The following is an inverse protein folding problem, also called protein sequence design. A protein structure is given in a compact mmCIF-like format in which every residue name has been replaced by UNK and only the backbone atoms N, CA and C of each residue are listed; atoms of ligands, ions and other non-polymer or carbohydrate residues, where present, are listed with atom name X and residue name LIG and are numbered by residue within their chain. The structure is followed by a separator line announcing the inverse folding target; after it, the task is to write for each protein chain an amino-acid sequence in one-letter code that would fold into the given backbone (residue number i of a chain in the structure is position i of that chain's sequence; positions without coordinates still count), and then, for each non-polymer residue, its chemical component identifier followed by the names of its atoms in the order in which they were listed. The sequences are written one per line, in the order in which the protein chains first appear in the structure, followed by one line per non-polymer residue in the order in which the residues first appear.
data_IF_431442187909
#
_entry.id   IF_431442187909
#
_cell.length_a   1.000
_cell.length_b   1.000
_cell.length_c   1.000
_cell.angle_alpha   90.00
_cell.angle_beta   90.00
_cell.angle_gamma   90.00
#
_symmetry.space_group_name_H-M   'P 1'
#
loop_
_entity.id
_entity.type
_entity.pdbx_description
1 polymer ?
#
# COMPACT_ATOMS: atom_id res chain seq x y z
N UNK A 1 -8.74 2.87 -22.34
CA UNK A 1 -7.56 3.85 -21.57
C UNK A 1 -7.92 4.07 -20.77
N UNK A 2 -7.46 3.89 -19.31
CA UNK A 2 -7.98 4.59 -18.37
C UNK A 2 -6.86 5.80 -18.72
N UNK A 3 -8.02 7.63 -18.19
CA UNK A 3 -7.34 8.57 -18.55
C UNK A 3 -6.00 8.49 -17.51
N UNK A 4 -5.75 9.69 -17.05
CA UNK A 4 -4.85 10.58 -16.05
C UNK A 4 -5.65 10.03 -14.34
N UNK A 5 -4.05 9.75 -13.84
CA UNK A 5 -4.26 9.27 -12.55
C UNK A 5 -3.73 10.47 -11.68
N UNK A 6 -4.24 11.09 -10.43
CA UNK A 6 -3.69 11.93 -9.85
C UNK A 6 -3.10 11.60 -8.75
N UNK A 7 -1.66 11.83 -8.46
CA UNK A 7 -0.91 11.79 -7.00
C UNK A 7 -0.37 12.72 -6.89
N UNK A 8 -0.12 12.86 -5.28
CA UNK A 8 0.98 13.99 -4.60
C UNK A 8 2.23 12.94 -4.21
N UNK A 9 3.14 13.65 -4.09
CA UNK A 9 4.56 13.04 -4.36
C UNK A 9 5.17 14.01 -3.11
N UNK A 10 5.82 13.30 -1.94
CA UNK A 10 5.66 13.62 -0.84
C UNK A 10 7.61 13.66 -0.85
N UNK A 11 8.21 14.73 -0.65
CA UNK A 11 9.63 14.64 -0.82
C UNK A 11 10.32 14.26 0.81
N UNK A 12 11.52 13.63 1.00
CA UNK A 12 12.55 13.69 2.17
C UNK A 12 13.01 14.68 1.69
N UNK A 13 13.72 15.37 2.90
CA UNK A 13 14.84 16.39 3.21
C UNK A 13 15.91 15.45 2.38
N UNK A 14 16.44 15.99 1.16
CA UNK A 14 17.67 15.92 0.66
C UNK A 14 17.27 14.88 -0.36
N UNK A 15 18.26 14.46 -1.05
CA UNK A 15 18.36 13.46 -2.09
C UNK A 15 17.52 12.14 -1.97
N UNK A 16 16.09 11.56 -2.37
CA UNK A 16 15.79 10.41 -2.31
C UNK A 16 16.69 9.34 -1.85
N UNK A 17 16.40 8.23 -1.14
CA UNK A 17 17.18 6.92 -1.36
C UNK A 17 16.67 5.78 -1.78
N UNK A 18 15.73 6.03 -2.22
CA UNK A 18 14.63 4.90 -2.71
C UNK A 18 13.32 5.50 -3.08
N UNK A 19 12.29 4.69 -2.69
CA UNK A 19 10.63 5.43 -2.74
C UNK A 19 9.46 4.76 -2.72
N UNK A 20 8.57 4.88 -2.28
CA UNK A 20 7.08 4.21 -1.87
C UNK A 20 6.09 4.65 -2.46
N UNK A 21 5.07 3.88 -2.79
CA UNK A 21 3.93 4.14 -3.06
C UNK A 21 2.97 3.39 -2.19
N UNK A 22 2.19 4.43 -1.89
CA UNK A 22 1.20 4.35 -1.08
C UNK A 22 -0.52 4.17 -1.09
N UNK A 23 -1.03 2.77 -1.03
CA UNK A 23 -2.32 2.82 -1.44
C UNK A 23 -3.66 3.29 -0.90
N UNK A 24 -4.68 4.08 -1.13
CA UNK A 24 -5.45 4.32 -0.27
C UNK A 24 -6.94 3.29 0.15
N UNK A 25 -7.85 3.34 0.75
CA UNK A 25 -8.92 2.98 0.86
C UNK A 25 -9.97 3.03 0.21
N UNK A 26 -11.22 2.13 0.24
CA UNK A 26 -11.87 2.16 -0.50
C UNK A 26 -12.74 2.96 -1.30
N UNK A 27 -12.40 3.35 -2.55
CA UNK A 27 -13.06 4.62 -3.24
C UNK A 27 -14.47 5.15 -2.96
N UNK A 28 -15.22 4.01 -2.80
CA UNK A 28 -16.92 4.51 -2.93
C UNK A 28 -17.34 4.81 -1.38
N UNK A 29 -16.22 4.55 -0.35
CA UNK A 29 -16.56 4.72 0.98
C UNK A 29 -15.88 6.04 0.95
N UNK A 30 -15.57 6.97 0.39
CA UNK A 30 -14.53 8.08 1.11
C UNK A 30 -13.42 7.74 1.22
N UNK A 31 -12.46 6.59 0.45
CA UNK A 31 -11.30 6.72 0.62
C UNK A 31 -10.32 7.40 -0.42
N UNK A 32 -9.46 7.98 0.68
CA UNK A 32 -8.69 9.05 -0.57
C UNK A 32 -7.09 8.85 0.10
N UNK A 33 -6.15 9.40 -1.02
CA UNK A 33 -4.71 9.37 -0.56
C UNK A 33 -4.53 10.48 0.76
N UNK A 34 -5.26 11.16 0.81
CA UNK A 34 -5.41 11.84 2.14
C UNK A 34 -5.50 11.28 3.59
N UNK A 35 -6.25 10.05 3.71
CA UNK A 35 -6.89 9.13 4.78
C UNK A 35 -5.57 9.12 5.46
N UNK A 36 -5.67 9.08 7.18
CA UNK A 36 -5.14 8.88 8.11
C UNK A 36 -3.77 8.01 8.61
N UNK A 37 -4.36 7.04 7.59
CA UNK A 37 -3.27 5.80 7.91
C UNK A 37 -2.78 6.10 6.60
N UNK A 38 -2.96 6.10 5.35
CA UNK A 38 -1.88 6.50 4.40
C UNK A 38 -0.72 7.75 4.95
N UNK A 39 -1.69 8.82 5.04
CA UNK A 39 -0.48 9.55 5.23
C UNK A 39 0.37 9.51 6.28
N UNK A 40 0.13 8.53 7.29
CA UNK A 40 1.31 8.07 8.41
C UNK A 40 2.29 7.10 8.12
N UNK A 41 1.84 6.35 7.39
CA UNK A 41 2.75 5.15 6.45
C UNK A 41 3.35 6.73 5.44
N UNK A 42 2.71 7.37 4.56
CA UNK A 42 4.04 8.48 3.84
C UNK A 42 5.21 8.67 4.48
N UNK A 43 4.55 9.71 5.40
CA UNK A 43 5.17 10.55 6.55
C UNK A 43 6.83 9.65 7.01
N UNK A 44 6.08 8.33 7.43
CA UNK A 44 7.36 7.59 8.10
C UNK A 44 8.43 7.18 6.68
N UNK A 45 7.57 6.85 5.71
CA UNK A 45 8.54 6.49 4.62
C UNK A 45 9.55 7.91 3.95
N UNK A 46 8.95 8.87 4.08
CA UNK A 46 9.71 10.31 4.07
C UNK A 46 10.69 10.78 4.89
N UNK A 47 10.07 10.53 5.88
CA UNK A 47 11.33 10.00 7.38
C UNK A 47 12.64 9.83 7.40
N UNK A 48 12.07 8.31 6.80
CA UNK A 48 13.42 7.34 6.28
C UNK A 48 13.88 6.93 4.82
N UNK A 49 13.86 8.56 4.41
CA UNK A 49 14.34 9.28 3.19
C UNK A 49 14.23 8.59 1.95
N UNK A 50 13.10 8.11 1.82
CA UNK A 50 11.70 7.43 0.29
C UNK A 50 11.46 8.84 -0.12
N UNK A 51 11.43 9.11 -1.28
CA UNK A 51 10.30 9.53 -2.07
C UNK A 51 8.98 8.71 -2.19
N UNK A 52 7.76 9.53 -1.72
CA UNK A 52 6.64 9.12 -1.38
C UNK A 52 5.50 9.23 -2.33
N UNK A 53 4.88 8.36 -3.03
CA UNK A 53 3.43 8.51 -4.29
C UNK A 53 2.65 8.28 -3.55
N UNK A 54 1.81 8.94 -3.26
CA UNK A 54 0.04 8.53 -2.81
C UNK A 54 -0.76 8.92 -4.30
N UNK A 55 -1.15 8.11 -4.89
CA UNK A 55 -2.14 8.01 -6.08
C UNK A 55 -4.03 8.06 -5.23
N UNK A 56 -4.57 8.95 -6.02
CA UNK A 56 -6.05 8.55 -5.78
C UNK A 56 -6.37 7.23 -7.09
N UNK A 57 -7.03 6.69 -6.71
CA UNK A 57 -7.24 5.73 -7.58
C UNK A 57 -8.48 6.01 -8.49
N UNK A 58 -8.80 5.59 -9.34
CA UNK A 58 -9.75 6.05 -10.66
C UNK A 58 -11.10 6.30 -10.33
N UNK A 59 -11.40 7.26 -10.74
CA UNK A 59 -12.68 7.56 -10.24
C UNK A 59 -12.68 8.70 -8.59
N UNK A 60 -11.83 8.50 -7.75
CA UNK A 60 -11.30 9.57 -6.75
C UNK A 60 -10.98 10.83 -7.52
N UNK A 61 -11.43 12.06 -6.53
CA UNK A 61 -10.57 13.25 -7.18
C UNK A 61 -10.54 13.87 -7.90
N UNK A 62 -9.50 14.15 -8.67
CA UNK A 62 -8.91 13.75 -9.99
C UNK A 62 -8.62 13.28 -10.79
N UNK A 63 -8.57 11.92 -10.31
CA UNK A 63 -8.28 10.78 -11.25
C UNK A 63 -9.66 10.62 -12.00
N UNK A 64 -9.01 10.09 -13.52
CA UNK A 64 -10.31 9.78 -14.51
C UNK A 64 -10.71 8.27 -14.39
N UNK A 65 -11.74 7.88 -14.78
CA UNK A 65 -12.41 6.10 -15.20
C UNK A 65 -13.22 6.35 -13.72
N UNK A 66 -13.16 4.64 -13.42
CA UNK A 66 -14.43 4.70 -12.11
C UNK A 66 -13.86 3.18 -11.70
N UNK A 67 -14.51 2.97 -10.46
CA UNK A 67 -13.82 1.71 -9.32
C UNK A 67 -14.52 0.41 -10.21
N UNK A 68 -13.29 -0.14 -10.66
CA UNK A 68 -13.38 -1.53 -10.94
C UNK A 68 -13.09 -2.86 -10.14
N UNK A 69 -13.64 -3.01 -8.89
CA UNK A 69 -13.11 -3.73 -7.84
C UNK A 69 -11.89 -4.25 -7.98
N UNK A 70 -10.75 -3.50 -7.95
CA UNK A 70 -9.31 -4.05 -7.72
C UNK A 70 -8.59 -4.12 -9.01
N UNK A 71 -9.46 -4.73 -10.17
CA UNK A 71 -8.73 -5.17 -11.58
C UNK A 71 -8.04 -3.51 -12.53
N UNK A 72 -9.33 -2.68 -12.54
CA UNK A 72 -8.12 -1.83 -12.99
C UNK A 72 -7.72 -0.96 -12.07
N UNK A 73 -7.57 -0.73 -11.18
CA UNK A 73 -7.02 -0.27 -10.21
C UNK A 73 -5.34 -1.10 -10.10
N UNK A 74 -5.62 -2.39 -10.29
CA UNK A 74 -4.17 -2.70 -10.20
C UNK A 74 -3.78 -2.16 -11.94
N UNK A 75 -3.72 -2.98 -12.46
CA UNK A 75 -3.39 -1.89 -13.95
C UNK A 75 -3.03 -0.80 -13.96
N UNK A 76 -3.70 0.01 -13.17
CA UNK A 76 -3.30 1.87 -12.99
C UNK A 76 -1.82 1.62 -12.36
N UNK A 77 -1.92 0.92 -11.37
CA UNK A 77 -0.56 1.19 -10.26
C UNK A 77 0.03 0.81 -10.69
N UNK A 78 0.11 -0.59 -12.39
CA UNK A 78 1.63 -0.73 -12.58
C UNK A 78 1.73 0.75 -13.20
N UNK A 79 0.98 0.80 -14.27
CA UNK A 79 1.07 1.74 -14.96
C UNK A 79 2.41 3.27 -14.36
N UNK A 80 1.40 3.14 -12.90
CA UNK A 80 2.38 4.09 -12.11
C UNK A 80 3.83 3.69 -11.76
N UNK A 81 3.77 2.94 -11.35
CA UNK A 81 5.40 1.73 -11.12
C UNK A 81 6.29 2.23 -12.81
N UNK A 82 5.57 2.23 -13.86
CA UNK A 82 6.43 2.13 -14.91
C UNK A 82 6.79 3.83 -15.03
N UNK A 83 5.72 4.22 -15.03
CA UNK A 83 5.86 6.18 -14.64
C UNK A 83 6.54 6.95 -13.84
N UNK A 84 6.58 6.17 -12.63
CA UNK A 84 7.37 6.56 -11.38
C UNK A 84 9.21 6.11 -12.20
N UNK A 85 9.31 5.19 -12.31
CA UNK A 85 10.86 4.65 -12.88
C UNK A 85 11.05 5.52 -14.26
N UNK A 86 10.56 6.10 -14.92
CA UNK A 86 10.74 6.89 -15.91
C UNK A 86 11.22 8.15 -15.42
N UNK A 87 9.65 9.22 -14.67
CA UNK A 87 9.99 10.50 -14.02
C UNK A 87 11.63 10.41 -13.29
N UNK A 88 11.64 9.23 -12.14
CA UNK A 88 12.68 9.66 -11.47
C UNK A 88 13.76 7.91 -11.71
N UNK A 89 14.67 8.22 -13.17
CA UNK A 89 15.41 7.26 -13.18
C UNK A 89 16.69 6.88 -12.21
N UNK A 90 16.91 7.80 -11.34
CA UNK A 90 17.98 7.45 -10.99
C UNK A 90 17.39 6.77 -9.51
N UNK A 91 16.10 6.71 -9.41
CA UNK A 91 15.24 6.12 -7.99
C UNK A 91 14.67 4.69 -8.99
N UNK A 92 15.18 4.33 -10.34
CA UNK A 92 14.87 2.97 -10.38
C UNK A 92 14.94 1.81 -9.99
N UNK A 93 16.34 2.06 -9.74
CA UNK A 93 16.74 0.49 -9.18
C UNK A 93 17.40 0.64 -7.79
N UNK A 94 16.70 1.82 -7.49
CA UNK A 94 16.61 1.83 -5.84
C UNK A 94 15.68 1.37 -4.74
N UNK A 95 15.86 0.78 -3.61
CA UNK A 95 15.19 0.24 -2.79
C UNK A 95 13.58 0.82 -2.69
N UNK A 96 12.29 -0.09 -3.25
CA UNK A 96 10.95 0.56 -2.84
C UNK A 96 10.03 -0.07 -2.18
N UNK A 97 8.94 0.78 -1.58
CA UNK A 97 8.52 -0.08 -0.86
C UNK A 97 6.86 0.38 -1.25
N UNK A 98 5.84 -0.99 -1.10
CA UNK A 98 4.64 -1.16 -1.25
C UNK A 98 4.07 -1.18 -0.16
N UNK A 99 2.74 -0.05 -0.30
CA UNK A 99 2.27 -0.46 0.96
C UNK A 99 0.38 -0.02 0.80
N UNK A 100 -0.58 -0.52 1.42
CA UNK A 100 -1.83 -0.53 1.14
C UNK A 100 -2.17 -0.88 2.63
N UNK A 101 -3.51 0.64 2.67
CA UNK A 101 -4.34 0.27 3.62
C UNK A 101 -6.00 -0.17 3.12
N UNK A 102 -6.60 -1.11 3.56
CA UNK A 102 -7.94 -1.50 3.34
C UNK A 102 -7.98 -2.26 1.77
N UNK A 103 -9.24 -2.00 0.79
CA UNK A 103 -9.07 -1.91 -0.55
C UNK A 103 -7.98 -1.74 -0.73
N UNK A 104 -6.79 -0.39 -0.28
CA UNK A 104 -5.18 -0.40 -1.21
C UNK A 104 -4.41 -1.53 -0.73
N UNK A 105 -4.85 -2.57 0.18
CA UNK A 105 -3.95 -3.51 0.30
C UNK A 105 -4.30 -4.69 -0.44
N UNK A 106 -5.21 -4.77 -0.78
CA UNK A 106 -5.74 -5.74 -1.63
C UNK A 106 -5.21 -5.36 -3.10
N UNK A 107 -5.27 -4.14 -3.44
CA UNK A 107 -4.38 -3.86 -4.99
C UNK A 107 -2.49 -3.49 -4.72
N UNK A 108 -2.66 -3.54 -3.60
CA UNK A 108 -0.26 -3.90 -2.97
C UNK A 108 -0.29 -5.21 -3.64
N UNK A 109 -1.71 -6.12 -3.08
CA UNK A 109 -1.20 -7.60 -2.93
C UNK A 109 -0.91 -7.91 -4.36
N UNK A 110 -2.21 -7.43 -4.96
CA UNK A 110 -2.37 -8.26 -6.80
C UNK A 110 -0.71 -7.30 -7.43
N UNK A 111 -0.87 -6.18 -7.03
CA UNK A 111 0.33 -5.36 -7.78
C UNK A 111 1.72 -6.17 -7.87
N UNK A 112 1.95 -6.65 -6.46
CA UNK A 112 3.23 -7.27 -6.29
C UNK A 112 3.27 -8.52 -7.45
N UNK A 113 2.03 -8.94 -7.00
CA UNK A 113 2.11 -10.69 -8.17
C UNK A 113 1.82 -10.05 -9.48
N UNK A 114 1.75 -9.42 -10.15
CA UNK A 114 1.37 -8.81 -11.74
C UNK A 114 3.30 -8.01 -11.95
N UNK A 115 3.57 -6.95 -10.94
CA UNK A 115 5.13 -7.01 -11.30
C UNK A 115 5.90 -7.97 -11.35
N UNK A 116 5.67 -9.37 -10.27
CA UNK A 116 6.40 -10.63 -10.59
C UNK A 116 6.36 -11.29 -11.68
N UNK A 117 4.90 -11.49 -12.09
CA UNK A 117 4.87 -11.83 -13.52
C UNK A 117 5.63 -11.59 -14.79
N UNK A 118 5.46 -9.89 -14.50
CA UNK A 118 6.15 -9.10 -15.67
C UNK A 118 7.58 -9.02 -15.29
N UNK A 119 8.23 -9.94 -14.35
CA UNK A 119 9.25 -9.37 -14.35
C UNK A 119 9.92 -8.21 -14.01
N UNK A 120 9.10 -7.14 -14.03
CA UNK A 120 9.59 -5.93 -13.20
C UNK A 120 10.30 -5.62 -12.17
N UNK A 121 10.84 -5.34 -11.71
CA UNK A 121 11.84 -5.14 -10.28
C UNK A 121 10.52 -4.93 -9.14
N UNK A 122 10.76 -5.74 -7.88
CA UNK A 122 9.54 -6.05 -7.32
C UNK A 122 10.03 -4.95 -5.50
N UNK A 123 9.40 -4.95 -4.96
CA UNK A 123 9.26 -3.91 -3.75
C UNK A 123 10.05 -4.76 -2.78
N UNK A 124 11.29 -3.60 -2.17
CA UNK A 124 11.86 -4.51 -1.10
C UNK A 124 11.24 -4.50 0.20
N UNK A 125 9.76 -4.31 0.30
CA UNK A 125 8.98 -4.09 1.62
C UNK A 125 7.62 -4.42 0.77
N UNK A 126 6.64 -5.22 1.26
CA UNK A 126 5.44 -4.88 1.19
C UNK A 126 4.74 -4.62 2.67
N UNK A 127 3.85 -3.91 3.02
CA UNK A 127 3.19 -3.75 3.72
C UNK A 127 1.04 -3.52 3.29
N UNK A 128 0.59 -4.25 4.19
CA UNK A 128 -0.73 -4.68 4.25
C UNK A 128 -1.25 -4.39 5.66
N UNK A 129 -1.77 -3.14 5.51
CA UNK A 129 -2.68 -2.24 7.00
C UNK A 129 -3.99 -2.74 6.74
N UNK A 130 -4.99 -2.98 7.73
CA UNK A 130 -6.45 -3.98 7.68
C UNK A 130 -6.59 -4.57 6.29
N UNK A 131 -6.35 -5.48 6.52
CA UNK A 131 -6.13 -6.69 5.02
C UNK A 131 -7.34 -6.47 4.50
N UNK A 132 -7.86 -6.24 3.53
CA UNK A 132 -8.81 -6.46 2.80
C UNK A 132 -8.88 -7.78 1.60
N UNK A 133 -7.38 -8.10 1.81
CA UNK A 133 -7.07 -8.90 0.30
C UNK A 133 -8.20 -10.01 -0.11
N UNK A 134 -8.50 -10.88 0.12
CA UNK A 134 -9.81 -12.06 0.06
C UNK A 134 -10.92 -11.56 -0.46
N UNK A 135 -11.48 -9.86 -0.33
CA UNK A 135 -12.31 -9.40 -0.66
C UNK A 135 -12.53 -9.24 -1.91
N UNK A 136 -11.34 -8.72 -2.36
CA UNK A 136 -11.45 -8.09 -4.01
C UNK A 136 -10.18 -9.03 -4.96
N UNK A 137 -9.59 -10.01 -4.14
CA UNK A 137 -8.59 -10.88 -5.01
C UNK A 137 -9.24 -11.57 -6.21
N UNK A 138 -8.23 -11.41 -7.53
CA UNK A 138 -9.20 -12.12 -8.65
C UNK A 138 -7.99 -12.73 -9.35
N UNK A 139 -6.57 -13.11 -8.55
CA UNK A 139 -5.77 -13.93 -8.84
C UNK A 139 -4.81 -14.60 -7.90
N UNK A 140 -4.21 -15.76 -8.30
CA UNK A 140 -3.49 -16.04 -7.02
C UNK A 140 -2.23 -15.66 -6.73
N UNK A 141 -1.86 -15.35 -6.07
CA UNK A 141 -1.09 -14.73 -4.83
C UNK A 141 0.08 -15.74 -4.44
N UNK A 142 1.19 -15.09 -4.77
CA UNK A 142 3.00 -15.49 -3.73
C UNK A 142 3.21 -13.94 -3.70
N UNK A 143 3.60 -14.31 -2.16
CA UNK A 143 3.40 -12.74 -1.70
C UNK A 143 5.41 -13.37 -0.61
N UNK A 144 5.84 -12.20 -0.37
CA UNK A 144 7.13 -12.33 0.27
C UNK A 144 7.03 -12.87 1.88
N UNK A 145 7.87 -13.46 2.46
CA UNK A 145 7.56 -13.78 3.61
C UNK A 145 7.88 -12.69 4.72
N UNK A 146 8.51 -11.70 4.12
CA UNK A 146 9.17 -10.27 4.60
C UNK A 146 7.40 -9.80 4.81
N UNK A 147 6.57 -9.78 4.32
CA UNK A 147 5.21 -9.17 4.11
C UNK A 147 5.05 -8.63 5.42
N UNK A 148 4.76 -7.13 5.85
CA UNK A 148 4.60 -6.77 7.13
C UNK A 148 3.16 -6.82 7.00
N UNK A 149 2.44 -7.48 7.98
CA UNK A 149 0.49 -7.37 7.86
C UNK A 149 0.53 -6.71 9.75
N UNK A 150 -0.33 -5.62 9.69
CA UNK A 150 -0.88 -4.77 10.42
C UNK A 150 -2.36 -4.72 10.50
N UNK A 151 -2.87 -5.03 11.36
CA UNK A 151 -4.66 -4.75 11.72
C UNK A 151 -4.87 -4.59 13.09
N UNK A 152 -6.02 -3.76 13.34
CA UNK A 152 -6.90 -3.47 14.51
C UNK A 152 -7.29 -4.60 14.56
N UNK A 153 -6.98 -4.91 16.19
CA UNK A 153 -8.21 -5.80 17.17
C UNK A 153 -9.47 -6.24 17.13
N UNK A 154 -10.19 -4.65 17.21
CA UNK A 154 -11.62 -4.54 17.05
C UNK A 154 -12.21 -4.26 15.84
N UNK A 155 -11.06 -4.37 14.70
CA UNK A 155 -11.53 -3.64 13.04
C UNK A 155 -12.91 -4.31 13.11
N UNK A 156 -14.11 -3.27 13.11
CA UNK A 156 -15.61 -3.67 12.66
C UNK A 156 -15.81 -3.47 10.86
N UNK A 157 -14.67 -3.30 10.09
CA UNK A 157 -14.81 -3.43 8.89
C UNK A 157 -14.23 -4.62 7.99
N UNK A 158 -12.88 -5.34 8.31
CA UNK A 158 -12.39 -6.10 8.60
C UNK A 158 -12.14 -6.55 9.37
N UNK A 159 -13.16 -7.68 9.38
CA UNK A 159 -13.06 -8.55 10.74
C UNK A 159 -11.50 -9.46 11.34
N UNK A 160 -11.12 -8.82 12.13
CA UNK A 160 -9.46 -9.40 12.68
C UNK A 160 -9.46 -11.21 11.60
N UNK A 161 -10.57 -12.23 12.34
CA UNK A 161 -10.60 -13.23 11.84
C UNK A 161 -9.89 -13.47 10.07
N UNK A 162 -10.54 -12.26 9.70
CA UNK A 162 -10.33 -12.25 7.88
C UNK A 162 -8.90 -12.39 7.78
N UNK A 163 -8.40 -11.12 8.26
CA UNK A 163 -6.78 -11.11 8.55
C UNK A 163 -5.99 -11.93 9.01
N UNK A 164 -6.47 -12.51 9.90
CA UNK A 164 -5.66 -14.06 10.48
C UNK A 164 -5.65 -15.20 9.60
N UNK A 165 -6.77 -15.25 8.66
CA UNK A 165 -7.25 -16.36 8.21
C UNK A 165 -6.07 -16.36 6.54
N UNK A 166 -6.03 -15.03 5.90
CA UNK A 166 -5.65 -14.38 5.03
C UNK A 166 -3.60 -15.13 5.55
N UNK A 167 -3.60 -14.63 6.66
CA UNK A 167 -1.95 -14.44 7.58
C UNK A 167 -1.50 -16.23 7.32
N UNK A 168 -2.45 -17.07 7.71
CA UNK A 168 -2.05 -18.51 8.23
C UNK A 168 -2.24 -18.97 6.51
N UNK A 169 -2.95 -18.91 5.15
CA UNK A 169 -3.01 -19.38 3.90
C UNK A 169 -1.73 -18.82 3.27
N UNK A 170 -1.01 -17.93 4.18
CA UNK A 170 0.26 -17.46 3.40
C UNK A 170 1.08 -17.53 4.10
N UNK A 171 1.74 -17.84 5.08
CA UNK A 171 2.36 -18.28 6.12
C UNK A 171 2.67 -16.89 6.25
N UNK A 172 2.28 -15.79 7.14
CA UNK A 172 2.39 -14.60 7.14
C UNK A 172 2.70 -14.12 8.30
N UNK A 173 3.60 -13.19 9.27
CA UNK A 173 3.51 -12.89 10.50
C UNK A 173 2.37 -11.57 10.45
N UNK A 174 1.73 -11.33 11.75
CA UNK A 174 0.85 -10.01 11.73
C UNK A 174 0.86 -9.41 13.04
N UNK A 175 1.34 -8.41 13.56
CA UNK A 175 0.59 -7.57 13.93
C UNK A 175 -0.65 -7.05 14.44
N UNK A 176 -1.05 -7.60 15.55
CA UNK A 176 -2.20 -6.94 15.99
C UNK A 176 -2.06 -5.89 16.87
N UNK A 177 -2.52 -4.72 16.54
CA UNK A 177 -3.38 -3.62 17.41
C UNK A 177 -4.42 -3.91 18.53
N UNK A 178 -3.76 -3.81 20.05
CA UNK A 178 -4.67 -4.08 20.67
C UNK A 178 -5.80 -2.41 20.89
N UNK A 179 -7.18 -2.93 21.24
CA UNK A 179 -8.33 -2.06 20.91
C UNK A 179 -8.26 -1.16 19.91
N UNK A 180 -7.14 -1.09 18.92
CA UNK A 180 -7.70 -0.25 17.50
C UNK A 180 -8.98 -1.02 16.62
N UNK A 181 -9.84 -0.14 16.13
CA UNK A 181 -10.55 0.01 14.79
C UNK A 181 -9.84 0.23 14.05
N UNK A 182 -10.81 -0.25 12.46
CA UNK A 182 -10.20 -0.16 11.23
C UNK A 182 -9.24 1.27 10.65
N UNK A 183 -9.56 1.84 11.45
CA UNK A 183 -8.68 3.49 10.49
C UNK A 183 -8.01 3.58 12.01
N UNK A 184 -7.74 2.79 12.97
CA UNK A 184 -6.46 2.90 13.79
C UNK A 184 -6.44 3.91 14.87
N UNK A 185 -7.65 4.98 14.93
CA UNK A 185 -8.04 6.22 15.79
C UNK A 185 -6.93 6.08 16.88
N UNK A 186 -6.50 7.26 17.26
CA UNK A 186 -5.56 6.48 18.96
C UNK A 186 -4.62 6.00 18.51
N UNK A 187 -3.70 5.38 17.67
CA UNK A 187 -2.99 4.14 17.67
C UNK A 187 -1.80 4.58 16.48
N UNK A 188 -1.99 5.64 15.32
CA UNK A 188 -1.48 6.25 14.75
C UNK A 188 -0.01 6.09 14.39
N UNK A 189 0.60 6.33 16.34
CA UNK A 189 1.83 6.42 16.45
C UNK A 189 2.46 5.38 16.50
N UNK A 190 1.81 3.77 16.85
CA UNK A 190 2.09 2.53 17.11
C UNK A 190 2.37 1.86 15.31
N UNK A 191 1.05 2.51 14.80
CA UNK A 191 1.93 2.15 13.46
C UNK A 191 2.57 2.89 12.68
N UNK A 192 3.23 4.04 13.01
CA UNK A 192 4.22 4.71 12.71
C UNK A 192 5.16 3.93 13.32
N UNK A 193 5.84 3.54 14.04
CA UNK A 193 6.83 2.45 14.66
C UNK A 193 6.94 1.30 14.09
N UNK A 194 5.83 0.85 14.07
CA UNK A 194 6.14 -0.42 13.41
C UNK A 194 6.18 -0.51 11.82
N UNK A 195 5.68 0.58 11.01
CA UNK A 195 6.24 0.70 9.58
C UNK A 195 7.42 1.11 9.66
N UNK A 196 7.91 2.17 10.79
CA UNK A 196 9.57 2.35 10.92
C UNK A 196 10.60 1.57 11.12
N UNK A 197 9.94 0.46 11.82
CA UNK A 197 11.35 -0.74 12.53
C UNK A 197 11.13 -1.98 11.21
N UNK A 198 10.17 -1.69 10.31
CA UNK A 198 9.94 -2.54 9.23
C UNK A 198 10.94 -2.30 8.10
N UNK A 199 11.16 -0.57 8.16
CA UNK A 199 12.13 -0.24 7.17
C UNK A 199 13.27 -0.11 6.90
N UNK A 200 14.35 -0.55 8.82
CA UNK A 200 15.20 0.15 9.07
C UNK A 200 16.35 -0.64 8.58
N UNK A 201 16.04 -1.75 7.89
CA UNK A 201 16.74 -3.39 7.14
C UNK A 201 17.04 -2.79 5.30
N UNK A 202 16.38 -1.76 5.08
CA UNK A 202 16.15 -1.32 3.71
C UNK A 202 17.60 -1.17 2.96
#
# INVERSE_FOLDING_TARGET
MVGTISCTVDHPEGDPQGWALVLHPHPLYGGTRDNKVVTTVSRTCVQQGLLCVRPNFRGVGESQGSFDQGVGETADMVRCVEQIRTVWPQLADRPWVLAGFSFGSAVAAQLYAELADRHVPLPSRLALIGCAVERFRHRALVLPRGTVMVHGETDEVVPLTEGMEFARTHELPMTVIPEAGHFLHGKLLLLREIIHNSLSSL
#
